data_IF_878690708598
#
_entry.id   IF_878690708598
#
_cell.length_a   1.000
_cell.length_b   1.000
_cell.length_c   1.000
_cell.angle_alpha   90.00
_cell.angle_beta   90.00
_cell.angle_gamma   90.00
#
_symmetry.space_group_name_H-M   'P 1'
#
loop_
_entity.id
_entity.type
_entity.pdbx_description
1 polymer ?
#
# COMPACT_ATOMS: atom_id res chain seq x y z
N UNK A 1 30.92 15.23 -29.38
CA UNK A 1 29.26 15.24 -29.04
C UNK A 1 28.65 14.38 -29.43
N UNK A 2 28.99 13.15 -30.10
CA UNK A 2 27.54 12.24 -30.71
C UNK A 2 27.84 11.03 -29.71
N UNK A 3 28.86 10.90 -28.52
CA UNK A 3 28.38 9.66 -27.67
C UNK A 3 27.31 9.84 -26.75
N UNK A 4 27.49 11.09 -26.49
CA UNK A 4 26.83 11.32 -25.25
C UNK A 4 25.33 11.18 -25.43
N UNK A 5 24.84 11.64 -26.59
CA UNK A 5 23.55 11.33 -26.86
C UNK A 5 23.16 9.89 -26.92
N UNK A 6 24.02 8.98 -27.60
CA UNK A 6 23.39 7.51 -27.67
C UNK A 6 23.24 6.81 -26.35
N UNK A 7 24.26 7.40 -25.00
CA UNK A 7 24.88 7.03 -24.12
C UNK A 7 23.76 7.65 -22.83
N UNK A 8 22.80 8.89 -23.44
CA UNK A 8 21.55 9.40 -22.41
C UNK A 8 20.66 8.85 -23.03
N UNK A 9 20.14 8.29 -24.22
CA UNK A 9 19.05 7.71 -24.26
C UNK A 9 18.57 6.35 -23.35
N UNK A 10 18.98 5.57 -22.85
CA UNK A 10 18.83 4.69 -21.62
C UNK A 10 19.58 4.42 -20.51
N UNK A 11 19.35 5.73 -19.74
CA UNK A 11 19.07 6.08 -18.29
C UNK A 11 17.66 4.80 -18.02
N UNK A 12 18.04 3.63 -18.22
CA UNK A 12 17.32 2.67 -17.53
C UNK A 12 16.78 2.80 -16.08
N UNK A 13 15.37 3.13 -16.06
CA UNK A 13 14.85 3.75 -15.02
C UNK A 13 14.74 1.99 -14.57
N UNK A 14 14.40 2.15 -13.11
CA UNK A 14 13.80 0.61 -12.76
C UNK A 14 11.96 0.88 -12.95
N UNK A 15 11.23 -0.25 -13.38
CA UNK A 15 10.22 -0.32 -13.76
C UNK A 15 9.35 -0.14 -12.67
N UNK A 16 9.03 1.31 -12.98
CA UNK A 16 7.78 1.97 -11.68
C UNK A 16 7.14 1.64 -12.92
N UNK A 17 6.09 0.73 -12.70
CA UNK A 17 4.95 0.62 -13.42
C UNK A 17 3.95 0.91 -12.42
N UNK A 18 4.03 2.38 -12.49
CA UNK A 18 2.33 3.19 -12.02
C UNK A 18 1.34 1.75 -12.70
N UNK A 19 1.43 0.25 -12.28
CA UNK A 19 -0.28 0.08 -12.46
C UNK A 19 -1.41 0.63 -11.95
N UNK A 20 -1.84 1.21 -12.53
CA UNK A 20 -3.63 1.12 -12.00
C UNK A 20 -3.88 0.26 -11.83
N UNK A 21 -4.14 -0.16 -10.16
CA UNK A 21 -4.73 -0.85 -9.70
C UNK A 21 -5.42 -1.90 -10.40
N UNK A 22 -5.18 -2.98 -10.19
CA UNK A 22 -6.00 -4.13 -10.56
C UNK A 22 -8.05 -3.74 -10.24
N UNK A 23 -8.66 -3.58 -10.87
CA UNK A 23 -10.06 -3.28 -10.91
C UNK A 23 -10.47 -4.95 -10.11
N UNK A 24 -10.63 -4.78 -8.70
CA UNK A 24 -11.50 -5.72 -8.12
C UNK A 24 -12.14 -6.55 -9.13
N UNK A 25 -12.19 -7.96 -9.38
CA UNK A 25 -13.34 -8.46 -9.96
C UNK A 25 -14.30 -8.73 -9.38
N UNK A 26 -15.79 -8.00 -9.79
CA UNK A 26 -17.27 -8.29 -9.13
C UNK A 26 -17.50 -9.87 -8.31
N UNK A 27 -17.26 -10.23 -7.38
CA UNK A 27 -17.88 -11.37 -7.06
C UNK A 27 -18.70 -11.72 -6.93
N UNK A 28 -19.03 -12.86 -7.89
CA UNK A 28 -20.54 -12.83 -8.30
C UNK A 28 -20.21 -14.80 -9.40
N UNK A 29 -20.93 -15.17 -8.24
CA UNK A 29 -21.58 -16.92 -8.27
C UNK A 29 -20.35 -17.85 -8.92
N UNK A 30 -20.33 -18.89 -7.56
CA UNK A 30 -20.16 -20.32 -7.51
C UNK A 30 -21.14 -20.86 -7.03
N UNK A 31 -21.97 -22.00 -7.48
CA UNK A 31 -23.06 -22.81 -6.57
C UNK A 31 -22.15 -23.81 -6.35
N UNK A 32 -22.39 -24.40 -4.43
CA UNK A 32 -22.47 -25.94 -4.62
C UNK A 32 -22.49 -25.92 -2.85
N UNK A 33 -23.57 -26.87 -3.03
CA UNK A 33 -24.32 -27.86 -1.65
C UNK A 33 -23.23 -27.86 -0.13
N UNK A 34 -23.97 -27.66 0.74
CA UNK A 34 -23.43 -28.30 2.39
C UNK A 34 -22.49 -28.81 2.70
N UNK A 35 -23.06 -28.36 3.92
CA UNK A 35 -22.62 -28.62 5.42
C UNK A 35 -21.58 -28.44 5.66
N UNK A 36 -21.41 -27.06 6.82
CA UNK A 36 -20.51 -27.03 8.01
C UNK A 36 -19.17 -26.44 8.00
N UNK A 37 -18.88 -25.51 8.53
CA UNK A 37 -18.55 -24.77 9.67
C UNK A 37 -18.16 -23.68 9.06
N UNK A 38 -18.42 -22.11 9.67
CA UNK A 38 -17.93 -20.78 9.34
C UNK A 38 -16.51 -20.42 9.95
N UNK A 39 -15.45 -20.34 9.62
CA UNK A 39 -14.56 -19.90 10.04
C UNK A 39 -14.31 -18.35 9.72
N UNK A 40 -14.46 -17.68 10.91
CA UNK A 40 -14.75 -15.74 10.83
C UNK A 40 -13.12 -15.60 10.52
N UNK A 41 -13.44 -14.13 9.58
CA UNK A 41 -12.35 -13.58 9.03
C UNK A 41 -12.58 -12.51 10.12
N UNK A 42 -11.29 -12.49 10.77
CA UNK A 42 -11.69 -11.46 11.88
C UNK A 42 -10.77 -10.60 11.29
N UNK A 43 -11.29 -9.25 11.76
CA UNK A 43 -10.52 -8.15 11.27
C UNK A 43 -9.57 -7.57 13.10
N UNK A 44 -8.17 -7.14 12.42
CA UNK A 44 -6.76 -7.19 13.08
C UNK A 44 -7.61 -6.74 14.38
N UNK A 45 -7.52 -6.77 15.48
CA UNK A 45 -7.21 -6.32 17.26
C UNK A 45 -6.34 -5.62 17.36
N UNK A 46 -6.21 -3.82 16.41
CA UNK A 46 -5.24 -2.97 16.58
C UNK A 46 -6.85 -1.87 16.34
N UNK A 47 -7.33 -1.96 16.90
CA UNK A 47 -7.95 -0.58 17.50
C UNK A 47 -7.02 -0.35 18.73
N UNK A 48 -6.15 0.42 18.80
CA UNK A 48 -5.19 1.27 19.93
C UNK A 48 -6.20 2.20 20.28
N UNK A 49 -6.43 1.97 21.54
CA UNK A 49 -7.06 2.70 22.62
C UNK A 49 -7.92 3.68 21.87
N UNK A 50 -9.04 2.90 21.11
CA UNK A 50 -10.21 4.02 21.18
C UNK A 50 -10.64 4.24 22.52
N UNK A 51 -10.44 5.20 23.21
CA UNK A 51 -10.91 5.55 24.63
C UNK A 51 -12.38 5.00 24.80
N UNK A 52 -12.48 3.97 25.26
CA UNK A 52 -13.77 3.33 25.47
C UNK A 52 -14.65 4.04 26.38
N UNK A 53 -16.23 4.17 26.45
CA UNK A 53 -16.69 5.17 26.55
C UNK A 53 -16.68 4.79 28.23
N UNK A 54 -15.71 4.00 28.25
CA UNK A 54 -15.07 3.71 29.86
C UNK A 54 -14.72 4.89 30.94
N UNK A 55 -13.87 5.85 30.12
CA UNK A 55 -13.29 7.16 30.38
C UNK A 55 -14.31 8.42 30.87
N UNK A 56 -15.31 8.46 30.75
CA UNK A 56 -15.96 9.70 30.72
C UNK A 56 -17.32 8.97 31.78
N UNK A 57 -16.41 8.38 32.83
CA UNK A 57 -17.47 8.65 34.12
C UNK A 57 -17.60 9.25 35.10
N UNK A 58 -18.13 10.66 35.28
CA UNK A 58 -18.42 11.59 36.15
C UNK A 58 -18.53 11.10 37.27
N UNK A 59 -17.67 11.20 38.32
CA UNK A 59 -17.54 10.75 39.83
C UNK A 59 -18.52 11.11 40.58
N UNK A 60 -19.76 9.93 40.95
CA UNK A 60 -21.11 10.18 41.41
C UNK A 60 -20.72 10.48 43.25
N UNK A 61 -21.58 11.77 43.32
CA UNK A 61 -21.95 11.74 44.54
C UNK A 61 -23.18 10.88 45.10
N UNK A 62 -23.06 10.17 45.80
CA UNK A 62 -24.65 9.65 46.12
C UNK A 62 -25.68 10.89 46.44
N UNK A 63 -26.83 10.51 45.67
CA UNK A 63 -28.05 10.86 46.22
C UNK A 63 -28.93 10.21 45.31
N UNK A 64 -29.40 9.00 45.76
CA UNK A 64 -30.76 8.05 45.37
C UNK A 64 -31.81 9.10 44.99
N UNK A 65 -32.32 9.54 43.77
CA UNK A 65 -33.45 10.05 43.10
C UNK A 65 -33.86 9.09 42.93
N UNK A 66 -35.27 8.63 41.93
CA UNK A 66 -35.41 7.45 41.27
C UNK A 66 -35.26 7.58 39.89
N UNK A 67 -34.27 6.93 39.65
CA UNK A 67 -33.76 7.23 38.44
C UNK A 67 -34.39 7.46 36.76
N UNK A 68 -33.93 8.36 36.72
CA UNK A 68 -34.71 9.06 35.13
C UNK A 68 -35.09 7.47 34.34
N UNK A 69 -36.06 6.88 33.90
CA UNK A 69 -36.24 6.11 33.35
C UNK A 69 -35.28 5.64 31.79
N UNK A 70 -35.21 6.70 31.22
CA UNK A 70 -34.08 6.64 30.16
C UNK A 70 -32.97 6.02 30.53
N UNK A 71 -32.33 6.40 31.45
CA UNK A 71 -30.90 6.60 32.44
C UNK A 71 -30.88 5.07 32.88
N UNK A 72 -31.65 4.71 33.29
CA UNK A 72 -31.94 3.31 33.72
C UNK A 72 -32.09 1.89 32.56
N UNK A 73 -33.16 2.40 31.59
CA UNK A 73 -32.52 1.83 30.91
C UNK A 73 -31.54 1.33 29.95
N UNK A 74 -30.73 2.77 29.21
CA UNK A 74 -29.15 2.50 29.41
C UNK A 74 -28.09 1.94 30.05
N UNK A 75 -28.44 2.29 31.40
CA UNK A 75 -27.35 1.70 31.82
C UNK A 75 -28.05 0.18 32.23
N UNK A 76 -28.76 -0.49 31.89
CA UNK A 76 -29.31 -2.11 31.68
C UNK A 76 -28.41 -2.42 30.24
N UNK A 77 -28.45 -1.51 29.02
CA UNK A 77 -28.13 -1.89 27.99
C UNK A 77 -26.41 -2.03 27.78
N UNK A 78 -25.76 -0.99 28.33
CA UNK A 78 -24.37 -1.00 28.90
C UNK A 78 -23.67 -2.45 29.19
N UNK A 79 -24.87 -2.76 30.59
CA UNK A 79 -24.41 -4.28 30.79
C UNK A 79 -24.27 -5.76 30.25
N UNK A 80 -25.66 -5.36 29.63
CA UNK A 80 -25.78 -6.19 28.24
C UNK A 80 -24.89 -6.29 27.20
N UNK A 81 -24.50 -4.99 26.36
CA UNK A 81 -23.79 -5.39 25.76
C UNK A 81 -21.96 -5.63 26.19
N UNK A 82 -21.56 -5.33 27.42
CA UNK A 82 -20.15 -5.64 28.09
C UNK A 82 -20.51 -7.71 28.63
N UNK A 83 -21.58 -7.93 28.68
CA UNK A 83 -22.27 -9.53 28.12
C UNK A 83 -22.03 -9.99 26.82
N UNK A 84 -21.61 -9.13 26.15
CA UNK A 84 -21.73 -9.88 24.72
C UNK A 84 -23.31 -9.69 24.01
N UNK A 85 -24.31 -9.64 24.72
CA UNK A 85 -25.33 -9.53 24.24
C UNK A 85 -25.99 -8.45 23.90
N UNK A 86 -25.87 -7.76 22.31
CA UNK A 86 -26.25 -7.08 21.94
C UNK A 86 -27.45 -6.85 21.43
N UNK A 87 -28.19 -7.96 21.16
CA UNK A 87 -29.87 -7.77 20.96
C UNK A 87 -30.29 -7.30 22.04
N UNK A 88 -29.66 -7.48 23.24
CA UNK A 88 -30.87 -7.16 24.17
C UNK A 88 -30.18 -5.58 24.83
N UNK A 89 -29.00 -5.34 24.48
CA UNK A 89 -28.89 -3.70 24.44
C UNK A 89 -28.89 -3.11 23.54
N UNK A 90 -29.23 -3.72 22.52
CA UNK A 90 -30.28 -2.56 21.61
C UNK A 90 -31.53 -2.40 21.58
N UNK A 91 -32.21 -3.42 22.28
CA UNK A 91 -33.57 -3.33 22.83
C UNK A 91 -33.54 -2.36 23.60
N UNK A 92 -32.40 -2.10 24.73
CA UNK A 92 -32.83 -1.28 25.66
C UNK A 92 -32.22 0.45 25.46
N UNK A 93 -31.19 0.81 24.52
CA UNK A 93 -30.99 1.83 24.25
C UNK A 93 -32.14 2.33 23.51
N UNK A 94 -32.57 1.54 22.42
CA UNK A 94 -33.79 2.03 21.74
C UNK A 94 -34.81 2.78 22.58
N UNK A 95 -35.27 1.45 24.33
CA UNK A 95 -36.46 1.98 25.11
C UNK A 95 -35.92 3.15 25.87
N UNK A 96 -34.14 3.73 26.05
CA UNK A 96 -33.93 4.60 26.28
C UNK A 96 -34.41 5.98 25.66
N UNK A 97 -33.89 5.97 24.07
CA UNK A 97 -34.39 6.92 23.46
C UNK A 97 -36.09 7.43 22.88
N UNK A 98 -36.96 5.89 23.49
CA UNK A 98 -38.24 6.08 23.44
C UNK A 98 -38.61 7.07 24.62
N UNK A 99 -37.75 6.75 25.72
CA UNK A 99 -38.64 7.30 27.05
C UNK A 99 -37.99 8.78 26.96
N UNK A 100 -36.76 9.08 26.17
CA UNK A 100 -36.14 10.32 26.23
C UNK A 100 -35.58 10.64 24.71
N UNK A 101 -36.37 11.82 23.70
CA UNK A 101 -35.82 11.45 22.86
C UNK A 101 -34.64 12.24 22.38
N UNK A 102 -34.34 13.33 23.17
CA UNK A 102 -32.75 13.94 23.42
C UNK A 102 -31.79 13.27 24.37
N UNK A 103 -31.89 12.39 24.94
CA UNK A 103 -31.48 11.36 25.22
C UNK A 103 -30.07 10.62 24.72
N UNK A 104 -28.70 11.72 23.98
CA UNK A 104 -27.83 11.89 23.19
C UNK A 104 -26.83 10.83 23.28
N UNK A 105 -26.46 10.16 24.70
CA UNK A 105 -25.75 9.14 25.17
C UNK A 105 -25.93 7.45 24.49
N UNK A 106 -27.76 7.19 24.00
CA UNK A 106 -28.45 5.99 23.71
C UNK A 106 -28.21 6.16 21.83
N UNK A 107 -28.13 7.12 21.74
CA UNK A 107 -28.17 6.93 20.02
C UNK A 107 -26.65 6.51 19.65
N UNK A 108 -25.54 6.96 19.94
CA UNK A 108 -24.21 6.98 20.04
C UNK A 108 -24.03 5.63 20.77
N UNK A 109 -24.07 5.07 21.32
CA UNK A 109 -24.36 3.90 22.10
C UNK A 109 -24.93 2.71 20.86
N UNK A 110 -26.55 3.19 20.51
CA UNK A 110 -27.05 2.03 19.80
C UNK A 110 -26.45 2.48 18.11
N UNK A 111 -25.93 3.10 17.64
CA UNK A 111 -25.24 3.51 16.69
C UNK A 111 -24.10 2.02 16.96
N UNK A 112 -22.84 2.35 17.54
CA UNK A 112 -21.65 1.43 17.71
C UNK A 112 -22.42 -0.11 18.20
N UNK A 113 -23.87 -0.32 18.42
CA UNK A 113 -24.48 -1.64 18.06
C UNK A 113 -24.23 -2.26 16.68
N UNK A 114 -25.17 -1.16 16.40
CA UNK A 114 -25.27 -1.49 14.27
C UNK A 114 -23.48 -1.27 13.97
N UNK A 115 -22.76 -0.71 14.14
CA UNK A 115 -21.43 -0.67 13.91
C UNK A 115 -20.61 -2.28 14.07
N UNK A 116 -20.86 -2.55 15.08
CA UNK A 116 -20.28 -3.84 15.89
C UNK A 116 -21.29 -5.40 14.70
N UNK A 117 -22.30 -4.79 14.58
CA UNK A 117 -23.25 -5.70 13.77
C UNK A 117 -23.21 -5.64 12.25
N UNK A 118 -22.17 -4.76 11.78
CA UNK A 118 -21.80 -4.77 10.82
C UNK A 118 -23.61 -4.08 9.60
N UNK A 119 -23.63 -3.62 10.68
CA UNK A 119 -24.28 -2.45 9.81
C UNK A 119 -24.87 -1.16 10.02
N UNK A 120 -23.73 -0.23 8.47
CA UNK A 120 -23.53 1.09 8.41
C UNK A 120 -24.69 1.88 8.54
N UNK A 121 -25.68 1.50 7.53
CA UNK A 121 -26.74 2.42 7.63
C UNK A 121 -27.70 2.57 8.44
N UNK A 122 -28.10 2.05 9.66
CA UNK A 122 -28.83 2.37 10.61
C UNK A 122 -27.75 2.98 11.88
N UNK A 123 -26.65 2.68 11.71
CA UNK A 123 -25.62 3.44 12.45
C UNK A 123 -26.10 4.93 11.93
N UNK A 124 -25.56 4.78 10.78
CA UNK A 124 -25.01 6.14 9.85
C UNK A 124 -26.99 7.53 10.02
N UNK A 125 -28.09 6.73 9.91
CA UNK A 125 -29.18 7.29 10.34
C UNK A 125 -28.98 7.94 11.73
N UNK A 126 -28.82 7.14 12.94
CA UNK A 126 -28.93 7.60 14.50
C UNK A 126 -27.40 8.27 14.31
N UNK A 127 -26.58 8.81 13.91
CA UNK A 127 -25.74 9.34 13.80
C UNK A 127 -26.05 10.93 13.61
N UNK A 128 -26.53 10.66 11.92
CA UNK A 128 -27.12 12.01 11.74
C UNK A 128 -28.45 12.68 12.24
N UNK A 129 -29.34 11.61 12.66
CA UNK A 129 -30.00 12.10 14.11
C UNK A 129 -29.68 12.84 15.49
N UNK A 130 -28.50 12.11 15.87
CA UNK A 130 -27.76 13.04 17.39
C UNK A 130 -26.79 14.09 16.80
N UNK A 131 -26.64 14.11 15.96
CA UNK A 131 -25.69 15.39 15.29
C UNK A 131 -27.03 16.56 14.90
N UNK A 132 -28.04 16.46 14.76
CA UNK A 132 -29.56 17.31 14.76
C UNK A 132 -29.66 17.70 15.86
N UNK A 133 -29.22 17.06 17.05
CA UNK A 133 -29.25 17.29 18.28
C UNK A 133 -28.52 18.28 18.85
N UNK A 134 -27.48 17.83 18.52
CA UNK A 134 -25.93 17.80 18.85
C UNK A 134 -24.97 18.16 18.03
N UNK A 135 -24.79 19.26 17.11
CA UNK A 135 -23.58 19.26 16.54
C UNK A 135 -22.31 19.17 17.14
N UNK A 136 -22.10 19.27 18.14
CA UNK A 136 -21.13 19.45 19.07
C UNK A 136 -20.77 18.15 19.68
N UNK A 137 -21.38 16.91 19.05
CA UNK A 137 -20.39 15.49 19.79
C UNK A 137 -19.91 14.76 18.67
N UNK A 138 -18.54 15.33 19.69
CA UNK A 138 -17.07 15.21 18.74
C UNK A 138 -17.25 13.54 18.20
N UNK A 139 -17.51 12.80 19.26
CA UNK A 139 -16.98 10.73 18.71
C UNK A 139 -18.31 10.49 18.08
N UNK A 140 -19.56 11.79 17.79
CA UNK A 140 -20.52 11.00 16.56
C UNK A 140 -19.93 11.46 15.12
N UNK A 141 -18.98 12.57 14.91
CA UNK A 141 -18.68 13.28 13.68
C UNK A 141 -17.61 11.79 13.52
N UNK A 142 -16.69 11.33 14.62
CA UNK A 142 -15.38 10.37 14.34
C UNK A 142 -16.19 9.05 13.78
N UNK A 143 -17.03 8.49 14.38
CA UNK A 143 -17.81 7.43 14.07
C UNK A 143 -18.73 7.65 12.75
N UNK A 144 -19.04 8.50 12.63
CA UNK A 144 -19.48 9.06 10.73
C UNK A 144 -17.96 8.61 10.30
N UNK A 145 -17.44 9.55 10.19
CA UNK A 145 -16.21 9.57 9.30
C UNK A 145 -15.39 8.30 9.24
N UNK A 146 -15.22 7.30 10.05
CA UNK A 146 -14.95 5.92 10.16
C UNK A 146 -15.75 5.00 9.04
N UNK A 147 -17.25 5.69 9.48
CA UNK A 147 -18.06 4.69 8.50
C UNK A 147 -18.42 5.01 7.20
N UNK A 148 -17.82 6.36 6.80
CA UNK A 148 -18.15 7.25 5.32
C UNK A 148 -16.50 6.55 4.72
N UNK A 149 -15.81 6.11 5.49
CA UNK A 149 -14.19 5.98 5.39
C UNK A 149 -14.47 4.40 4.67
N UNK A 150 -15.04 3.36 5.22
CA UNK A 150 -15.76 2.16 5.03
C UNK A 150 -16.35 2.22 4.25
N UNK A 151 -17.60 2.69 3.77
CA UNK A 151 -18.14 2.74 2.24
C UNK A 151 -17.36 3.94 1.01
N UNK A 152 -15.85 3.89 1.23
CA UNK A 152 -15.64 4.38 0.22
C UNK A 152 -15.50 6.02 -0.04
N UNK A 153 -16.48 6.62 0.86
CA UNK A 153 -17.06 7.99 0.32
C UNK A 153 -15.80 9.19 1.44
N UNK A 154 -14.60 8.94 0.51
CA UNK A 154 -13.61 9.73 1.70
C UNK A 154 -14.11 11.08 1.86
N UNK A 155 -14.25 12.01 1.08
CA UNK A 155 -14.65 13.40 0.88
C UNK A 155 -15.84 13.74 1.76
N UNK A 156 -16.80 12.64 2.15
CA UNK A 156 -17.28 12.51 3.72
C UNK A 156 -16.67 12.63 4.88
N UNK A 157 -16.13 11.71 4.47
CA UNK A 157 -15.14 10.86 5.98
C UNK A 157 -13.80 11.85 6.27
N UNK A 158 -13.27 12.97 5.16
CA UNK A 158 -12.53 13.83 5.52
C UNK A 158 -13.34 15.01 6.24
N UNK A 159 -14.29 15.32 5.66
CA UNK A 159 -15.62 16.39 5.65
C UNK A 159 -15.77 16.06 7.33
N UNK A 160 -16.19 14.78 7.86
CA UNK A 160 -16.23 14.54 9.23
C UNK A 160 -15.47 14.40 10.28
N UNK A 161 -13.97 13.51 9.88
CA UNK A 161 -12.73 14.00 10.07
C UNK A 161 -12.31 15.01 10.90
N UNK A 162 -12.17 16.14 9.98
CA UNK A 162 -12.16 17.13 10.33
C UNK A 162 -12.82 18.05 11.04
N UNK A 163 -14.34 17.88 11.73
CA UNK A 163 -15.43 18.11 11.89
C UNK A 163 -15.03 17.66 13.72
N UNK A 164 -14.51 16.51 13.70
CA UNK A 164 -14.03 15.75 14.70
C UNK A 164 -13.24 16.71 15.95
N UNK A 165 -12.01 16.83 15.23
CA UNK A 165 -10.40 17.14 14.82
C UNK A 165 -10.57 18.74 15.58
N UNK A 166 -11.70 19.42 15.04
CA UNK A 166 -11.94 20.87 15.50
C UNK A 166 -12.65 20.88 16.65
N UNK A 167 -13.35 19.39 16.98
CA UNK A 167 -14.23 18.98 18.59
C UNK A 167 -13.34 19.09 19.53
N UNK A 168 -12.01 18.51 19.01
CA UNK A 168 -11.06 18.45 20.00
C UNK A 168 -10.86 16.73 20.11
N UNK A 169 -11.50 16.11 19.26
CA UNK A 169 -11.39 14.22 19.07
C UNK A 169 -10.12 14.05 18.72
N UNK A 170 -9.18 13.17 19.95
CA UNK A 170 -7.59 12.92 19.47
C UNK A 170 -7.75 11.87 18.33
N UNK A 171 -6.71 11.87 17.81
CA UNK A 171 -6.36 10.61 16.97
C UNK A 171 -6.73 10.77 15.76
N UNK A 172 -6.78 11.63 15.23
CA UNK A 172 -7.89 11.77 14.16
C UNK A 172 -7.08 11.84 12.68
N UNK A 173 -5.87 12.04 12.64
CA UNK A 173 -4.78 12.57 11.78
C UNK A 173 -4.61 10.90 10.94
N UNK A 174 -4.81 9.87 11.17
CA UNK A 174 -4.60 8.64 11.12
C UNK A 174 -5.95 8.67 9.77
N UNK A 175 -7.26 8.63 10.36
CA UNK A 175 -8.43 8.96 8.95
C UNK A 175 -8.38 10.16 8.10
N UNK A 176 -7.81 11.37 8.45
CA UNK A 176 -7.37 12.20 7.61
C UNK A 176 -6.29 11.67 6.96
N UNK A 177 -5.44 10.93 7.12
CA UNK A 177 -4.03 10.82 6.10
C UNK A 177 -4.73 9.94 5.35
N UNK A 178 -5.15 8.41 5.70
CA UNK A 178 -6.13 7.54 4.64
C UNK A 178 -6.79 7.89 4.08
N UNK A 179 -7.60 9.15 4.42
CA UNK A 179 -8.92 9.14 3.32
C UNK A 179 -8.43 10.61 2.13
N UNK A 180 -7.39 10.97 2.44
CA UNK A 180 -6.79 12.22 1.44
C UNK A 180 -5.35 10.52 0.40
N UNK A 181 -5.11 9.91 0.77
CA UNK A 181 -4.29 8.48 0.02
C UNK A 181 -5.10 8.28 -0.46
N UNK A 182 -6.56 8.10 -0.48
CA UNK A 182 -7.46 7.42 -1.14
C UNK A 182 -8.14 8.31 -2.46
N UNK A 183 -7.86 9.77 -2.04
CA UNK A 183 -8.33 10.38 -3.18
C UNK A 183 -6.94 11.21 -3.98
N UNK A 184 -6.01 10.20 -3.63
CA UNK A 184 -4.48 10.88 -4.80
C UNK A 184 -4.07 12.00 -4.36
N UNK A 185 -3.93 12.30 -3.04
CA UNK A 185 -3.15 13.72 -2.37
C UNK A 185 -2.52 13.36 -1.48
N UNK A 186 -1.05 13.04 -2.00
CA UNK A 186 -0.12 12.03 -1.81
C UNK A 186 0.52 13.57 -0.70
N UNK A 187 0.69 14.41 -1.01
CA UNK A 187 1.30 15.46 0.27
C UNK A 187 0.60 15.51 1.66
N UNK A 188 -0.69 16.11 1.13
CA UNK A 188 -1.67 15.61 2.73
C UNK A 188 -1.83 14.45 3.13
N UNK A 189 -1.80 13.81 2.73
CA UNK A 189 -1.64 11.88 3.28
C UNK A 189 -0.55 12.22 3.97
N UNK A 190 1.02 11.88 3.46
CA UNK A 190 1.91 12.12 3.84
C UNK A 190 1.83 12.69 5.38
N UNK A 191 1.54 14.22 5.08
CA UNK A 191 1.55 15.44 6.47
C UNK A 191 0.73 14.36 7.40
N UNK A 192 -0.10 13.91 7.37
CA UNK A 192 -1.32 13.94 8.15
C UNK A 192 -0.92 12.20 9.08
N UNK A 193 -0.19 11.36 7.97
CA UNK A 193 0.15 9.69 8.16
C UNK A 193 1.32 9.79 9.14
N UNK A 194 2.37 11.17 8.89
CA UNK A 194 3.52 11.73 9.93
C UNK A 194 3.05 11.81 11.39
N UNK A 195 1.53 12.38 11.34
CA UNK A 195 1.41 13.00 13.06
C UNK A 195 0.74 12.08 13.30
N UNK A 196 -0.18 10.84 12.61
CA UNK A 196 -0.82 9.70 13.20
C UNK A 196 0.68 8.72 13.54
N UNK A 197 2.04 8.58 12.74
CA UNK A 197 2.74 8.02 13.53
C UNK A 197 3.05 8.73 14.59
N UNK A 198 3.74 9.74 14.67
CA UNK A 198 4.03 10.20 16.08
C UNK A 198 3.04 9.69 17.09
N UNK A 199 1.84 10.04 16.99
CA UNK A 199 0.79 9.21 18.32
C UNK A 199 0.26 8.25 18.18
N UNK A 200 1.34 6.97 17.49
CA UNK A 200 1.57 5.61 17.60
C UNK A 200 0.13 5.42 17.30
N UNK A 201 -0.92 5.80 16.19
CA UNK A 201 -1.67 5.51 15.41
C UNK A 201 -1.90 4.48 14.13
N UNK A 202 -0.64 4.10 13.85
CA UNK A 202 -0.65 3.61 12.44
C UNK A 202 0.18 2.30 12.78
N UNK A 203 -0.95 1.12 11.98
CA UNK A 203 -0.50 -0.62 12.29
C UNK A 203 0.31 -0.72 11.17
N UNK A 204 0.43 -1.58 10.87
CA UNK A 204 1.44 -2.12 9.64
C UNK A 204 1.30 -1.88 8.56
N UNK A 205 -0.21 -1.95 8.27
CA UNK A 205 -0.95 -1.80 6.90
C UNK A 205 -0.82 -0.41 6.79
N UNK A 206 -0.94 0.29 7.78
CA UNK A 206 -1.26 1.97 7.17
C UNK A 206 0.41 2.10 7.19
N UNK A 207 1.38 1.71 7.83
CA UNK A 207 2.69 2.08 7.78
C UNK A 207 3.01 1.63 6.22
N UNK A 208 2.63 0.60 5.78
CA UNK A 208 3.04 0.39 4.08
C UNK A 208 2.28 1.09 3.46
N UNK A 209 1.22 1.91 3.44
CA UNK A 209 0.42 3.35 2.85
C UNK A 209 0.92 4.33 2.82
N UNK A 210 1.74 4.77 4.56
CA UNK A 210 2.42 5.52 4.25
C UNK A 210 3.78 5.22 3.72
N UNK A 211 4.39 4.15 3.66
CA UNK A 211 5.72 4.34 2.86
C UNK A 211 5.69 4.48 1.40
N UNK A 212 4.20 3.52 0.50
CA UNK A 212 3.92 4.04 -0.97
C UNK A 212 3.35 5.25 -0.88
N UNK A 213 2.94 6.04 -0.17
CA UNK A 213 2.41 7.71 -0.05
C UNK A 213 3.83 8.57 -0.30
N UNK A 214 5.06 8.08 0.51
CA UNK A 214 6.55 8.36 0.66
C UNK A 214 7.27 8.32 -0.60
N UNK A 215 7.27 7.17 -1.29
CA UNK A 215 7.48 6.74 -2.08
C UNK A 215 7.14 7.51 -3.75
N UNK A 216 5.65 7.61 -3.32
CA UNK A 216 5.45 8.47 -4.40
C UNK A 216 5.56 9.80 -4.45
N UNK A 217 6.06 10.38 -3.79
CA UNK A 217 6.53 11.93 -3.04
C UNK A 217 8.50 11.92 -3.55
N UNK A 218 9.09 10.50 -3.72
CA UNK A 218 10.27 10.28 -4.19
C UNK A 218 10.69 10.79 -2.61
N UNK A 219 10.21 10.76 -1.64
CA UNK A 219 10.70 10.69 -0.33
C UNK A 219 11.16 9.14 0.03
N UNK A 220 12.46 8.36 -0.32
CA UNK A 220 12.69 7.02 -0.50
C UNK A 220 13.62 6.66 0.72
N UNK A 221 14.09 7.57 1.83
CA UNK A 221 14.55 7.19 2.91
C UNK A 221 13.44 6.98 3.77
N UNK A 222 12.52 8.23 4.21
CA UNK A 222 10.91 7.90 5.03
C UNK A 222 10.04 6.58 4.20
N UNK A 223 9.80 6.16 3.39
CA UNK A 223 9.74 5.10 2.65
C UNK A 223 10.49 4.14 3.36
N UNK A 224 11.51 3.73 3.63
CA UNK A 224 11.87 2.69 3.90
C UNK A 224 12.05 2.45 5.73
N UNK A 225 12.01 3.63 6.01
CA UNK A 225 11.66 3.76 7.61
C UNK A 225 10.02 3.44 7.61
N UNK A 226 8.91 3.27 7.11
CA UNK A 226 8.05 2.82 7.07
C UNK A 226 7.64 1.68 6.92
N UNK A 227 8.18 0.78 6.16
CA UNK A 227 8.24 -0.97 5.38
C UNK A 227 9.16 -1.44 6.53
N UNK A 228 10.34 -1.12 6.95
CA UNK A 228 11.15 -1.43 8.15
C UNK A 228 9.98 -1.34 9.63
N UNK A 229 9.39 -0.40 9.99
CA UNK A 229 8.35 -0.19 10.78
C UNK A 229 7.20 -1.30 11.05
N UNK A 230 6.96 -1.43 9.36
CA UNK A 230 5.66 -2.24 9.13
C UNK A 230 5.84 -3.69 9.70
N UNK A 231 6.88 -4.61 9.00
CA UNK A 231 7.62 -5.56 9.15
C UNK A 231 7.87 -5.48 10.49
N UNK A 232 8.45 -4.84 11.59
CA UNK A 232 8.32 -5.06 12.92
C UNK A 232 7.65 -5.12 13.46
N UNK A 233 5.99 -4.36 13.06
CA UNK A 233 5.02 -4.43 13.48
C UNK A 233 4.22 -5.87 13.37
N UNK A 234 4.16 -6.80 12.20
CA UNK A 234 3.99 -8.51 12.10
C UNK A 234 3.43 -7.73 10.47
N UNK A 235 3.33 -6.66 9.46
CA UNK A 235 2.86 -6.38 8.45
C UNK A 235 4.16 -7.43 7.33
N UNK A 236 3.77 -8.35 7.28
CA UNK A 236 4.72 -9.06 6.09
C UNK A 236 3.93 -9.67 5.12
N UNK A 237 3.10 -8.68 4.34
CA UNK A 237 2.99 -9.18 2.47
C UNK A 237 4.19 -9.33 1.91
N UNK A 238 4.84 -10.10 0.86
CA UNK A 238 5.80 -10.43 0.29
C UNK A 238 6.21 -9.68 -0.63
N UNK A 239 4.91 -8.51 -0.70
CA UNK A 239 5.35 -7.34 -1.50
C UNK A 239 6.04 -6.21 -0.59
N UNK A 240 6.07 -6.50 0.18
CA UNK A 240 6.99 -5.18 1.04
C UNK A 240 8.41 -5.62 1.25
N UNK A 241 8.80 -6.67 1.10
CA UNK A 241 10.25 -7.10 0.63
C UNK A 241 10.67 -6.31 -0.44
N UNK A 242 9.71 -6.46 -1.82
CA UNK A 242 9.62 -5.94 -3.05
C UNK A 242 9.89 -4.81 -3.18
N UNK A 243 8.68 -3.85 -2.36
CA UNK A 243 8.64 -2.85 -2.54
C UNK A 243 10.15 -2.11 -1.86
N UNK A 244 10.31 -2.34 -0.52
CA UNK A 244 11.66 -2.05 0.23
C UNK A 244 12.97 -2.30 -0.44
N UNK A 245 13.02 -3.09 -1.47
CA UNK A 245 14.13 -3.51 -2.76
C UNK A 245 14.16 -2.10 -3.44
N UNK A 246 12.87 -1.97 -3.97
CA UNK A 246 13.17 -1.06 -4.87
C UNK A 246 13.06 0.24 -4.28
N UNK A 247 12.83 0.54 -3.37
CA UNK A 247 13.26 1.79 -2.54
C UNK A 247 14.55 1.72 -2.31
N UNK A 248 15.68 0.71 -1.87
CA UNK A 248 16.91 0.38 -1.55
C UNK A 248 18.00 0.69 -3.41
N UNK A 249 16.98 -0.02 -3.76
CA UNK A 249 17.46 0.53 -5.95
C UNK A 249 17.26 2.31 -6.16
N UNK A 250 16.38 2.62 -5.88
CA UNK A 250 16.17 3.88 -6.08
C UNK A 250 17.25 5.17 -5.33
N UNK A 251 17.55 4.43 -4.14
CA UNK A 251 18.73 4.98 -3.35
C UNK A 251 20.06 4.66 -3.71
N UNK A 252 20.01 4.19 -4.64
CA UNK A 252 21.39 2.88 -5.45
C UNK A 252 22.10 2.54 -4.17
N UNK A 253 21.69 1.91 -3.25
CA UNK A 253 22.03 1.00 -2.38
C UNK A 253 21.64 -0.37 -2.86
N UNK A 254 22.61 -1.10 -3.64
CA UNK A 254 21.79 -2.39 -4.82
C UNK A 254 22.39 -2.98 -3.78
N UNK A 255 23.15 -3.26 -2.80
CA UNK A 255 23.61 -4.57 -1.86
C UNK A 255 21.89 -4.78 -1.14
N UNK A 256 21.38 -3.84 -0.27
CA UNK A 256 20.13 -3.73 0.22
C UNK A 256 19.45 -4.23 -0.61
N UNK A 257 19.33 -3.51 -2.10
CA UNK A 257 17.83 -4.00 -3.18
C UNK A 257 17.93 -5.65 -3.32
N UNK A 258 19.33 -5.98 -3.31
CA UNK A 258 19.35 -7.29 -3.49
C UNK A 258 18.84 -8.39 -2.84
N UNK A 259 19.19 -8.00 -1.37
CA UNK A 259 18.72 -8.59 -0.58
C UNK A 259 17.39 -8.75 0.37
N UNK A 260 16.51 -7.39 0.26
CA UNK A 260 15.33 -6.93 -0.05
C UNK A 260 14.22 -7.94 -1.27
N UNK A 261 15.05 -7.77 -2.37
CA UNK A 261 14.08 -8.79 -3.75
C UNK A 261 14.91 -10.14 -2.99
N UNK A 262 15.21 -10.82 -2.75
CA UNK A 262 15.85 -12.28 -2.24
C UNK A 262 15.35 -12.55 -1.15
N UNK A 263 14.44 -11.60 -0.26
CA UNK A 263 13.72 -12.01 1.02
C UNK A 263 11.90 -12.00 0.02
N UNK A 264 11.99 -10.94 -0.36
CA UNK A 264 10.81 -11.05 -0.94
C UNK A 264 10.34 -12.41 -1.82
N UNK A 265 11.23 -13.23 -2.65
CA UNK A 265 11.34 -14.43 -2.95
C UNK A 265 10.57 -15.43 -2.39
N UNK A 266 11.75 -15.28 -1.01
CA UNK A 266 11.83 -16.12 0.25
C UNK A 266 10.38 -16.71 0.63
N UNK A 267 9.65 -15.33 0.90
CA UNK A 267 8.57 -14.82 1.54
C UNK A 267 7.62 -15.08 0.61
N UNK A 268 7.58 -15.74 -0.34
CA UNK A 268 6.48 -16.34 -1.16
C UNK A 268 6.10 -15.49 -2.14
N UNK A 269 7.02 -14.02 -2.33
CA UNK A 269 6.24 -12.95 -3.63
C UNK A 269 6.02 -14.03 -4.74
N UNK A 270 5.18 -13.88 -5.60
CA UNK A 270 5.13 -14.61 -7.02
C UNK A 270 6.67 -14.05 -8.28
N UNK A 271 7.04 -15.35 -8.35
CA UNK A 271 8.64 -15.36 -9.32
C UNK A 271 8.45 -14.67 -10.29
N UNK A 272 7.89 -13.46 -10.63
CA UNK A 272 7.45 -13.01 -11.60
C UNK A 272 8.46 -12.14 -12.13
N UNK A 273 8.45 -11.77 -13.65
CA UNK A 273 10.05 -11.61 -14.41
C UNK A 273 10.29 -10.35 -14.14
N UNK A 274 9.55 -9.02 -13.58
CA UNK A 274 9.96 -8.21 -12.70
C UNK A 274 10.44 -8.60 -11.50
N UNK A 275 10.33 -9.16 -10.82
CA UNK A 275 11.46 -9.47 -9.60
C UNK A 275 12.47 -10.24 -9.68
N UNK A 276 12.49 -11.06 -10.75
CA UNK A 276 14.09 -11.38 -11.66
C UNK A 276 14.81 -10.20 -12.00
N UNK A 277 14.30 -9.55 -12.88
CA UNK A 277 14.69 -8.93 -13.64
C UNK A 277 15.70 -7.80 -12.53
N UNK A 278 14.58 -7.20 -11.93
CA UNK A 278 15.29 -5.98 -10.64
C UNK A 278 16.12 -6.43 -9.97
N UNK A 279 16.03 -7.71 -9.18
CA UNK A 279 17.29 -8.41 -8.80
C UNK A 279 18.48 -8.54 -9.56
N UNK A 280 17.54 -9.00 -10.93
CA UNK A 280 19.37 -8.83 -11.79
C UNK A 280 19.98 -7.63 -12.00
N UNK A 281 19.09 -6.90 -12.51
CA UNK A 281 19.86 -5.20 -11.97
C UNK A 281 20.36 -4.69 -11.04
N UNK A 282 19.77 -5.33 -9.67
CA UNK A 282 20.65 -4.95 -8.70
C UNK A 282 22.22 -5.78 -8.58
N UNK A 283 21.95 -7.05 -8.92
CA UNK A 283 23.05 -7.55 -9.18
C UNK A 283 24.56 -6.96 -9.88
N UNK A 284 23.77 -6.54 -11.27
CA UNK A 284 24.92 -5.81 -12.16
C UNK A 284 25.31 -4.73 -11.89
N UNK A 285 24.80 -3.90 -11.24
CA UNK A 285 25.06 -2.53 -10.61
C UNK A 285 26.12 -2.59 -9.40
N UNK A 286 25.98 -4.12 -8.78
CA UNK A 286 27.10 -4.36 -7.66
C UNK A 286 28.79 -5.23 -8.38
N UNK A 287 28.52 -4.72 -9.82
CA UNK A 287 28.96 -6.01 -10.71
C UNK A 287 29.59 -6.98 -10.61
N UNK A 288 28.63 -8.07 -9.89
CA UNK A 288 28.21 -9.20 -9.64
C UNK A 288 27.80 -10.09 -10.42
N UNK A 289 28.27 -10.03 -11.51
CA UNK A 289 27.62 -10.72 -13.06
C UNK A 289 26.90 -11.73 -13.38
N UNK A 290 27.96 -13.12 -12.75
CA UNK A 290 26.92 -14.03 -12.28
C UNK A 290 25.66 -14.53 -12.08
N UNK A 291 25.30 -13.81 -11.33
CA UNK A 291 24.19 -13.69 -10.19
C UNK A 291 23.30 -12.79 -10.96
N UNK A 292 23.94 -11.84 -11.74
CA UNK A 292 23.06 -10.91 -12.29
C UNK A 292 22.59 -11.70 -13.94
N UNK A 293 23.60 -12.22 -14.41
CA UNK A 293 23.09 -13.40 -15.28
C UNK A 293 22.09 -14.23 -15.21
N UNK A 294 21.89 -15.19 -14.54
CA UNK A 294 21.10 -16.12 -14.12
C UNK A 294 19.49 -15.53 -13.67
N UNK A 295 19.69 -14.62 -12.59
CA UNK A 295 18.72 -13.91 -12.28
C UNK A 295 18.09 -13.33 -13.75
N UNK A 296 18.86 -12.46 -14.60
CA UNK A 296 18.03 -12.12 -16.15
C UNK A 296 17.89 -13.23 -16.71
N UNK A 297 18.60 -14.21 -17.10
CA UNK A 297 18.18 -15.88 -18.10
C UNK A 297 16.63 -15.62 -17.43
N UNK A 298 16.61 -16.35 -16.15
CA UNK A 298 14.87 -16.06 -15.28
C UNK A 298 14.24 -15.11 -15.66
N UNK A 299 14.01 -13.99 -15.88
CA UNK A 299 13.07 -13.18 -16.30
C UNK A 299 13.14 -12.93 -17.68
N UNK A 300 14.46 -13.87 -18.57
CA UNK A 300 14.08 -13.75 -20.08
C UNK A 300 13.05 -15.12 -20.31
N UNK A 301 13.32 -15.93 -19.29
CA UNK A 301 12.25 -17.10 -19.97
C UNK A 301 10.75 -16.88 -19.53
N UNK A 302 10.90 -16.44 -18.55
CA UNK A 302 9.31 -15.80 -18.42
C UNK A 302 8.58 -15.01 -19.10
N UNK A 303 9.72 -14.11 -19.52
CA UNK A 303 9.24 -13.13 -20.53
C UNK A 303 9.90 -13.01 -22.00
N UNK A 304 9.77 -14.20 -22.59
CA UNK A 304 10.89 -14.32 -23.96
C UNK A 304 11.17 -13.12 -25.22
N UNK A 305 9.94 -12.45 -25.21
CA UNK A 305 9.58 -11.09 -26.43
C UNK A 305 10.09 -9.59 -25.12
N UNK A 306 10.36 -9.69 -23.99
CA UNK A 306 10.69 -8.26 -23.53
C UNK A 306 12.18 -7.64 -23.47
N UNK A 307 11.58 -7.14 -24.58
CA UNK A 307 13.56 -6.42 -24.96
C UNK A 307 14.13 -5.72 -23.95
N UNK A 308 13.30 -4.98 -22.84
CA UNK A 308 14.21 -4.80 -21.69
C UNK A 308 15.23 -5.57 -20.59
N UNK A 309 14.34 -6.88 -20.79
CA UNK A 309 15.00 -7.91 -19.89
C UNK A 309 16.27 -8.60 -20.75
N UNK A 310 15.82 -8.50 -22.34
CA UNK A 310 17.07 -8.87 -23.12
C UNK A 310 17.86 -8.07 -23.34
N UNK A 311 17.92 -6.73 -23.38
CA UNK A 311 18.83 -5.70 -23.50
C UNK A 311 19.82 -5.75 -21.92
N UNK A 312 19.25 -5.48 -20.62
CA UNK A 312 20.01 -5.94 -19.69
C UNK A 312 20.62 -7.35 -19.43
N UNK A 313 20.22 -8.28 -19.94
CA UNK A 313 20.91 -9.46 -20.22
C UNK A 313 22.11 -9.51 -20.50
N UNK A 314 21.83 -9.16 -22.37
CA UNK A 314 22.98 -8.90 -22.61
C UNK A 314 24.16 -7.66 -22.51
N UNK A 315 24.00 -6.89 -21.42
CA UNK A 315 24.62 -5.90 -21.05
C UNK A 315 25.61 -6.61 -19.84
N UNK A 316 24.37 -7.36 -19.11
CA UNK A 316 25.31 -8.20 -18.28
C UNK A 316 26.36 -8.87 -18.59
N UNK A 317 26.01 -10.20 -19.67
CA UNK A 317 27.21 -10.67 -20.82
C UNK A 317 28.33 -9.59 -20.74
N UNK A 318 28.08 -8.36 -21.66
CA UNK A 318 29.29 -7.81 -22.16
C UNK A 318 29.89 -7.18 -20.93
N UNK A 319 29.59 -6.66 -19.54
CA UNK A 319 30.31 -6.35 -18.54
C UNK A 319 31.05 -7.84 -17.87
N UNK A 320 30.56 -9.54 -18.04
CA UNK A 320 31.14 -10.01 -17.50
C UNK A 320 32.76 -10.40 -18.63
N UNK A 321 32.22 -9.63 -19.83
CA UNK A 321 32.84 -10.09 -20.64
C UNK A 321 33.00 -10.83 -21.48
N UNK A 322 31.98 -11.60 -21.75
CA UNK A 322 31.68 -12.76 -22.79
C UNK A 322 30.70 -12.58 -23.48
N UNK A 323 32.04 -11.78 -24.44
CA UNK A 323 31.04 -10.53 -25.51
C UNK A 323 31.19 -11.84 -26.45
N UNK A 324 30.96 -13.02 -26.63
CA UNK A 324 29.90 -14.29 -27.59
C UNK A 324 28.94 -14.11 -27.40
N UNK A 325 28.98 -13.95 -26.15
CA UNK A 325 27.07 -14.39 -25.77
C UNK A 325 26.55 -12.96 -25.90
N UNK A 326 26.93 -12.11 -25.19
CA UNK A 326 26.74 -10.77 -25.57
C UNK A 326 25.94 -10.08 -26.97
N UNK A 327 26.88 -10.80 -28.02
CA UNK A 327 26.71 -10.22 -29.12
C UNK A 327 25.55 -11.49 -29.64
N UNK A 328 25.62 -12.75 -29.17
CA UNK A 328 24.06 -13.11 -29.78
C UNK A 328 22.76 -12.92 -29.61
N UNK A 329 22.66 -12.19 -27.55
CA UNK A 329 21.42 -11.27 -26.92
C UNK A 329 21.69 -9.99 -27.98
N UNK A 330 22.47 -9.68 -28.41
CA UNK A 330 22.27 -7.98 -28.88
C UNK A 330 21.63 -8.76 -30.63
N UNK A 331 22.31 -9.59 -31.07
CA UNK A 331 21.64 -9.75 -32.43
C UNK A 331 20.18 -9.86 -32.43
N UNK A 332 19.32 -11.22 -31.33
CA UNK A 332 18.36 -11.42 -31.33
C UNK A 332 17.67 -9.91 -30.84
N UNK A 333 17.86 -9.21 -29.87
CA UNK A 333 17.31 -7.47 -29.91
C UNK A 333 16.97 -6.65 -31.68
N UNK A 334 18.09 -7.14 -32.36
CA UNK A 334 18.34 -6.20 -33.29
C UNK A 334 17.12 -6.81 -34.25
N UNK A 335 16.87 -8.69 -34.58
CA UNK A 335 16.02 -9.40 -35.38
C UNK A 335 14.45 -8.77 -34.79
N UNK A 336 14.43 -8.18 -33.56
CA UNK A 336 13.08 -7.51 -32.88
C UNK A 336 12.72 -6.27 -33.03
N UNK A 337 14.13 -5.39 -33.41
CA UNK A 337 14.40 -4.13 -33.82
C UNK A 337 15.66 -4.10 -34.58
N UNK A 338 15.14 -3.81 -35.98
CA UNK A 338 16.12 -3.87 -36.60
C UNK A 338 16.83 -2.67 -37.00
N UNK A 339 16.40 -1.47 -36.33
CA UNK A 339 16.92 -0.02 -36.24
C UNK A 339 17.42 0.65 -34.78
N UNK A 340 17.30 -0.53 -33.45
CA UNK A 340 17.85 -0.16 -32.37
C UNK A 340 19.49 0.00 -32.62
N UNK A 341 19.82 1.64 -32.87
CA UNK A 341 20.92 1.90 -33.11
C UNK A 341 22.10 1.65 -31.81
N UNK A 342 21.23 1.46 -30.64
CA UNK A 342 21.92 1.18 -29.36
C UNK A 342 22.42 -0.45 -29.27
N UNK A 343 21.72 -0.99 -29.48
CA UNK A 343 21.75 -2.60 -29.96
C UNK A 343 22.71 -3.30 -30.72
N UNK A 344 22.64 -2.46 -31.81
CA UNK A 344 23.60 -2.08 -32.75
C UNK A 344 24.96 -1.93 -32.87
N UNK A 345 25.01 -1.02 -31.79
CA UNK A 345 26.43 -0.37 -31.57
C UNK A 345 27.17 -1.10 -30.29
N UNK A 346 26.39 -1.76 -29.43
CA UNK A 346 26.76 -3.07 -28.46
C UNK A 346 26.96 -4.09 -29.07
N UNK A 347 26.29 -4.57 -30.19
CA UNK A 347 26.94 -5.83 -31.24
C UNK A 347 27.97 -5.16 -31.47
N UNK A 348 28.26 -4.33 -32.20
CA UNK A 348 29.63 -3.70 -32.48
C UNK A 348 30.96 -4.37 -31.80
N UNK A 349 30.64 -3.48 -30.48
CA UNK A 349 31.86 -3.58 -29.33
C UNK A 349 31.94 -4.85 -28.77
N UNK A 350 30.96 -6.12 -29.05
CA UNK A 350 30.70 -7.10 -28.42
C UNK A 350 32.02 -8.04 -29.49
N UNK A 351 31.98 -7.77 -30.85
CA UNK A 351 32.83 -8.63 -31.63
C UNK A 351 33.98 -7.87 -31.66
N UNK A 352 34.26 -6.71 -31.49
CA UNK A 352 35.67 -5.57 -30.81
C UNK A 352 35.68 -6.63 -29.46
N UNK A 353 35.22 -6.71 -28.91
CA UNK A 353 36.14 -7.64 -27.64
C UNK A 353 36.20 -8.74 -28.20
N UNK A 354 35.49 -9.41 -29.09
CA UNK A 354 35.68 -10.96 -29.10
C UNK A 354 37.29 -11.29 -29.88
N UNK A 355 37.70 -10.03 -30.53
CA UNK A 355 38.34 -10.04 -31.68
C UNK A 355 38.14 -10.09 -32.78
N UNK A 356 36.91 -10.19 -33.62
CA UNK A 356 36.01 -9.48 -34.67
C UNK A 356 36.63 -7.87 -35.30
N UNK A 357 37.30 -7.10 -34.90
CA UNK A 357 37.93 -6.19 -35.03
C UNK A 357 37.26 -4.93 -36.28
N UNK A 358 37.66 -5.42 -37.27
CA UNK A 358 37.02 -4.48 -38.62
C UNK A 358 35.38 -4.77 -38.86
N UNK A 359 34.74 -6.13 -38.02
CA UNK A 359 33.07 -6.58 -38.65
C UNK A 359 32.86 -5.74 -36.97
N UNK A 360 33.32 -5.64 -36.30
CA UNK A 360 32.60 -4.40 -34.87
C UNK A 360 32.76 -3.33 -35.23
N UNK A 361 34.10 -2.47 -35.35
CA UNK A 361 34.13 -1.12 -36.62
C UNK A 361 33.00 -0.71 -37.59
N UNK A 362 32.83 -1.73 -38.28
CA UNK A 362 31.95 -1.42 -39.14
C UNK A 362 30.11 -1.44 -38.91
N UNK A 363 29.91 -2.20 -37.62
CA UNK A 363 28.61 -2.63 -37.70
C UNK A 363 28.75 -0.87 -36.41
N UNK A 364 29.67 -0.95 -35.74
CA UNK A 364 29.66 0.36 -34.68
C UNK A 364 29.16 1.74 -35.81
N UNK A 365 29.93 1.88 -37.03
CA UNK A 365 29.79 2.82 -37.85
C UNK A 365 28.41 3.22 -38.66
N UNK A 366 27.92 1.84 -38.98
CA UNK A 366 26.42 1.53 -39.42
C UNK A 366 25.49 1.94 -38.14
N UNK A 367 25.70 1.83 -37.14
CA UNK A 367 25.07 2.60 -35.70
C UNK A 367 25.27 3.94 -35.45
N UNK A 368 25.88 4.46 -35.72
CA UNK A 368 26.36 6.00 -35.83
C UNK A 368 25.58 6.30 -36.92
N UNK A 369 25.48 6.35 -37.98
CA UNK A 369 25.13 6.63 -39.20
C UNK A 369 23.63 6.45 -39.04
N UNK A 370 23.20 6.08 -38.30
CA UNK A 370 21.14 5.68 -37.98
C UNK A 370 21.05 6.46 -37.16
N UNK A 371 22.00 7.00 -35.67
CA UNK A 371 21.62 8.09 -34.90
C UNK A 371 21.80 9.19 -35.40
N UNK A 372 22.00 9.45 -36.38
CA UNK A 372 22.45 11.59 -36.74
C UNK A 372 21.07 11.61 -37.96
N UNK A 373 20.30 10.36 -38.44
CA UNK A 373 19.01 10.92 -38.87
C UNK A 373 17.70 10.55 -37.98
#
# INVERSE_FOLDING_TARGET
MNLYRILNLCLIAPVCTAHAAPAEPPAGIFFVKDGQSRGALALPETAGHCATLHDMAPSFSSAATAGDPARTAYRKGLRMQRSGRLDEAQQYFEAAIRKNSLFRNAYIALADIHRLQQAPEPAKQLLQRLLKLSPEHGAAWEMLSAIHYGQQAWEDALTCAFRAQELGVPHMHRLIGLSYAALNHPAEAAQALEKARGEGMLNGEDLCRAARISAQLEAFEKSVQYYEESLKAGGNPPAVYYELGMMYFNMKNYKQAAGAFEQATRSGRPADADLYLNLGMAYLKQAAYDDAISNLQTASSLRPKDIQVMLNLANAYYKKQDFKLAAIQWNKILVMQPQNAFAMFMLGKSYMGYGELLKGQAICDQALAMGEK
#
